data_IF_844384238681
#
_entry.id   IF_844384238681
#
_cell.length_a   1.000
_cell.length_b   1.000
_cell.length_c   1.000
_cell.angle_alpha   90.00
_cell.angle_beta   90.00
_cell.angle_gamma   90.00
#
_symmetry.space_group_name_H-M   'P 1'
#
loop_
_entity.id
_entity.type
_entity.pdbx_description
1 polymer ?
#
# COMPACT_ATOMS: atom_id res chain seq x y z
N UNK A 1 2.35 -19.93 -17.09
CA UNK A 1 2.13 -18.39 -17.03
C UNK A 1 3.57 -18.17 -16.86
N UNK A 2 3.71 -16.65 -17.44
CA UNK A 2 4.68 -15.76 -18.09
C UNK A 2 5.45 -15.92 -17.02
N UNK A 3 7.16 -16.29 -17.32
CA UNK A 3 7.99 -16.19 -16.23
C UNK A 3 8.31 -14.83 -15.58
N UNK A 4 8.77 -14.48 -14.47
CA UNK A 4 8.97 -13.08 -13.96
C UNK A 4 10.18 -12.54 -14.73
N UNK A 5 11.08 -13.24 -15.41
CA UNK A 5 11.86 -12.45 -16.45
C UNK A 5 11.40 -11.81 -17.20
N UNK A 6 10.63 -12.15 -17.67
CA UNK A 6 9.54 -11.65 -19.43
C UNK A 6 8.93 -10.68 -19.09
N UNK A 7 8.09 -10.67 -17.50
CA UNK A 7 8.14 -9.32 -16.58
C UNK A 7 9.25 -8.36 -16.80
N UNK A 8 10.80 -8.55 -16.15
CA UNK A 8 11.27 -7.42 -16.25
C UNK A 8 11.87 -6.93 -17.42
N UNK A 9 11.78 -8.13 -18.75
CA UNK A 9 11.58 -7.61 -20.13
C UNK A 9 10.80 -6.78 -20.52
N UNK A 10 9.54 -6.90 -20.22
CA UNK A 10 8.47 -5.97 -20.68
C UNK A 10 8.68 -4.81 -19.87
N UNK A 11 8.57 -4.65 -18.77
CA UNK A 11 9.26 -3.55 -18.01
C UNK A 11 10.24 -2.52 -18.46
N UNK A 12 11.76 -3.38 -19.04
CA UNK A 12 12.82 -2.68 -19.85
C UNK A 12 12.03 -2.11 -20.80
N UNK A 13 11.72 -2.74 -21.78
CA UNK A 13 10.99 -2.43 -22.85
C UNK A 13 10.65 -0.53 -23.08
N UNK A 14 9.60 -0.60 -21.93
CA UNK A 14 8.83 0.75 -21.49
C UNK A 14 9.79 1.52 -21.68
N UNK A 15 10.68 1.54 -20.87
CA UNK A 15 11.70 2.65 -20.44
C UNK A 15 12.71 2.87 -21.50
N UNK A 16 13.31 1.78 -22.61
CA UNK A 16 14.40 2.44 -23.56
C UNK A 16 13.63 3.43 -24.92
N UNK A 17 12.56 3.47 -25.36
CA UNK A 17 12.07 4.39 -25.66
C UNK A 17 12.59 5.77 -25.65
N UNK A 18 12.74 5.90 -24.09
CA UNK A 18 13.15 7.26 -23.66
C UNK A 18 14.31 7.78 -23.44
N UNK A 19 15.32 6.47 -24.19
CA UNK A 19 16.94 6.67 -23.49
C UNK A 19 17.86 6.69 -25.10
N UNK A 20 16.96 6.04 -25.83
CA UNK A 20 17.02 5.69 -27.35
C UNK A 20 17.77 4.91 -27.92
N UNK A 21 17.06 4.13 -27.05
CA UNK A 21 17.82 2.64 -27.74
C UNK A 21 16.58 1.85 -28.26
N UNK A 22 16.97 1.40 -29.61
CA UNK A 22 16.61 0.89 -31.18
C UNK A 22 16.70 -0.54 -31.18
N UNK A 23 17.71 -0.91 -30.43
CA UNK A 23 18.49 -2.58 -31.20
C UNK A 23 19.23 -3.38 -30.52
N UNK A 24 19.82 -4.03 -30.88
CA UNK A 24 20.79 -5.21 -29.80
C UNK A 24 21.89 -4.61 -29.14
N UNK A 25 22.65 -3.87 -29.96
CA UNK A 25 23.53 -2.82 -30.06
C UNK A 25 23.93 -1.55 -29.27
N UNK A 26 22.81 -0.93 -29.39
CA UNK A 26 22.14 0.22 -28.53
C UNK A 26 22.26 -0.75 -27.45
N UNK A 27 21.28 -1.23 -27.03
CA UNK A 27 21.16 -2.19 -25.72
C UNK A 27 22.34 -2.51 -24.89
N UNK A 28 23.42 -3.14 -25.94
CA UNK A 28 24.43 -3.28 -25.26
C UNK A 28 25.18 -2.36 -25.04
N UNK A 29 25.61 -0.89 -25.74
CA UNK A 29 26.14 -0.01 -25.53
C UNK A 29 26.19 1.20 -24.11
N UNK A 30 24.47 0.64 -23.71
CA UNK A 30 23.76 2.35 -23.55
C UNK A 30 23.22 1.47 -22.18
N UNK A 31 22.97 -0.14 -21.84
CA UNK A 31 22.58 -0.38 -20.46
C UNK A 31 23.83 -2.07 -19.99
N UNK A 32 23.97 -2.72 -21.38
CA UNK A 32 25.04 -3.87 -20.62
C UNK A 32 26.32 -2.70 -20.18
N UNK A 33 27.05 -2.35 -20.96
CA UNK A 33 28.13 -1.55 -20.66
C UNK A 33 28.34 -0.64 -19.88
N UNK A 34 27.25 -0.06 -19.39
CA UNK A 34 27.28 1.20 -18.97
C UNK A 34 27.37 0.43 -16.98
N UNK A 35 28.48 1.41 -16.42
CA UNK A 35 28.67 0.76 -15.00
C UNK A 35 26.87 0.96 -13.60
N UNK A 36 26.28 2.27 -14.26
CA UNK A 36 25.29 2.26 -13.89
C UNK A 36 24.09 3.07 -14.90
N UNK A 37 23.63 2.47 -15.24
CA UNK A 37 22.22 3.18 -16.22
C UNK A 37 21.31 3.76 -15.80
N UNK A 38 21.06 3.20 -14.71
CA UNK A 38 19.83 4.03 -13.44
C UNK A 38 20.15 5.38 -13.85
N UNK A 39 21.34 5.51 -13.16
CA UNK A 39 21.82 6.92 -12.29
C UNK A 39 22.50 7.54 -13.69
N UNK A 40 22.78 7.24 -14.64
CA UNK A 40 22.90 8.10 -16.42
C UNK A 40 22.00 8.49 -16.89
N UNK A 41 20.83 7.86 -16.84
CA UNK A 41 19.27 8.03 -17.44
C UNK A 41 18.11 8.14 -16.80
N UNK A 42 18.68 8.94 -15.48
CA UNK A 42 17.87 9.52 -14.03
C UNK A 42 16.11 9.08 -14.75
N UNK A 43 15.09 8.73 -13.95
CA UNK A 43 13.88 8.64 -13.93
C UNK A 43 13.28 8.04 -15.26
N UNK A 44 14.09 7.68 -15.96
CA UNK A 44 13.75 6.84 -17.79
C UNK A 44 13.57 5.60 -17.80
N UNK A 45 14.45 4.66 -17.01
CA UNK A 45 14.63 3.18 -16.97
C UNK A 45 14.23 3.29 -15.57
N UNK A 46 13.24 1.73 -15.76
CA UNK A 46 12.84 0.91 -14.67
C UNK A 46 13.81 0.65 -13.58
N UNK A 47 14.01 0.25 -12.04
CA UNK A 47 14.90 0.00 -12.18
C UNK A 47 15.23 -1.34 -11.88
N UNK A 48 13.91 -2.37 -11.73
CA UNK A 48 13.78 -3.55 -11.86
C UNK A 48 14.35 -4.45 -13.18
N UNK A 49 13.95 -3.71 -14.27
CA UNK A 49 14.58 -3.93 -15.84
C UNK A 49 16.01 -3.89 -15.80
N UNK A 50 16.59 -2.88 -15.45
CA UNK A 50 18.06 -2.76 -15.37
C UNK A 50 18.78 -3.40 -14.38
N UNK A 51 18.43 -3.53 -13.50
CA UNK A 51 18.62 -5.29 -12.64
C UNK A 51 18.61 -6.57 -13.57
N UNK A 52 17.73 -6.95 -14.04
CA UNK A 52 17.64 -7.82 -14.88
C UNK A 52 18.27 -7.71 -16.33
N UNK A 53 18.37 -6.47 -17.06
CA UNK A 53 19.09 -6.79 -18.07
C UNK A 53 20.64 -6.63 -17.86
N UNK A 54 20.83 -5.95 -16.37
CA UNK A 54 22.78 -6.47 -16.28
C UNK A 54 23.05 -7.70 -15.71
N UNK A 55 22.08 -8.21 -15.04
CA UNK A 55 22.26 -9.45 -14.29
C UNK A 55 22.11 -10.56 -16.10
N UNK A 56 21.91 -10.48 -16.88
CA UNK A 56 21.35 -11.43 -17.93
C UNK A 56 20.36 -12.45 -17.58
N UNK A 57 19.53 -11.93 -16.89
CA UNK A 57 17.56 -12.24 -16.63
C UNK A 57 17.47 -11.70 -17.62
N UNK A 58 17.36 -10.39 -18.13
CA UNK A 58 16.98 -9.97 -19.92
C UNK A 58 17.74 -9.45 -20.37
N UNK A 59 17.97 -9.85 -21.99
CA UNK A 59 18.53 -9.39 -22.68
C UNK A 59 18.04 -9.20 -24.21
N UNK A 60 19.23 -8.83 -24.98
CA UNK A 60 18.14 -8.52 -26.57
C UNK A 60 19.02 -8.79 -27.62
N UNK A 61 18.80 -10.09 -27.94
CA UNK A 61 19.35 -10.81 -28.85
C UNK A 61 19.31 -10.56 -30.03
N UNK A 62 20.44 -10.94 -31.10
CA UNK A 62 20.62 -10.17 -32.28
C UNK A 62 19.47 -11.24 -33.27
N UNK A 63 19.19 -9.84 -34.36
CA UNK A 63 17.82 -10.65 -34.73
C UNK A 63 16.03 -10.90 -34.48
N UNK A 64 16.21 -10.01 -32.97
CA UNK A 64 14.96 -9.90 -32.47
C UNK A 64 14.68 -8.61 -32.06
N UNK A 65 13.24 -7.97 -32.51
CA UNK A 65 13.14 -7.27 -32.54
C UNK A 65 12.67 -6.20 -31.04
N UNK A 66 12.85 -6.79 -29.66
CA UNK A 66 12.80 -6.63 -28.69
C UNK A 66 12.96 -7.40 -27.63
N UNK A 67 13.43 -6.80 -26.39
CA UNK A 67 14.21 -7.57 -25.11
C UNK A 67 13.40 -8.88 -24.66
N UNK A 68 13.87 -9.52 -24.51
CA UNK A 68 13.12 -10.67 -24.13
C UNK A 68 13.29 -11.14 -22.53
N UNK A 69 12.83 -12.20 -21.93
CA UNK A 69 13.42 -12.76 -21.30
C UNK A 69 13.46 -14.19 -21.21
N UNK A 70 14.10 -15.29 -20.24
CA UNK A 70 14.30 -17.03 -20.44
C UNK A 70 12.96 -17.65 -19.83
N UNK A 71 12.59 -18.85 -20.63
CA UNK A 71 11.73 -19.65 -19.90
C UNK A 71 11.60 -20.15 -18.23
N UNK A 72 10.91 -20.56 -17.65
CA UNK A 72 11.32 -20.97 -16.26
C UNK A 72 10.89 -22.49 -16.15
N UNK A 73 11.33 -23.04 -15.27
CA UNK A 73 10.63 -24.53 -15.24
C UNK A 73 10.37 -25.04 -13.86
N UNK A 74 10.86 -23.80 -12.96
CA UNK A 74 10.76 -23.82 -11.25
C UNK A 74 10.28 -22.52 -10.98
N UNK A 75 9.97 -22.16 -9.82
CA UNK A 75 10.12 -20.85 -9.41
C UNK A 75 9.83 -21.19 -8.05
N UNK A 76 10.16 -20.28 -6.72
CA UNK A 76 9.93 -20.11 -5.30
C UNK A 76 9.35 -18.15 -5.38
N UNK A 77 8.57 -18.60 -4.68
CA UNK A 77 8.20 -17.23 -3.87
C UNK A 77 8.32 -17.30 -2.08
N UNK A 78 9.08 -16.37 -1.44
CA UNK A 78 8.98 -16.27 0.02
C UNK A 78 8.91 -14.75 0.18
N UNK A 79 7.51 -14.04 1.33
CA UNK A 79 7.33 -13.18 1.90
C UNK A 79 7.57 -13.26 2.87
N UNK A 80 7.67 -11.88 3.68
CA UNK A 80 7.33 -11.52 5.29
C UNK A 80 7.39 -10.36 5.32
N UNK A 81 6.49 -10.15 6.38
CA UNK A 81 5.64 -8.98 6.15
C UNK A 81 5.84 -8.84 8.25
N UNK A 82 5.70 -7.57 8.40
CA UNK A 82 5.87 -7.22 9.46
C UNK A 82 5.56 -5.49 9.90
N UNK A 83 5.05 -5.37 11.23
CA UNK A 83 4.96 -4.05 11.40
C UNK A 83 3.08 -3.66 11.42
N UNK A 84 2.83 -2.67 11.71
CA UNK A 84 1.36 -2.11 12.07
C UNK A 84 1.12 -0.43 12.05
N UNK A 85 0.20 0.05 12.80
CA UNK A 85 0.11 1.34 13.03
C UNK A 85 -0.22 1.24 14.58
N UNK A 86 0.65 1.78 15.49
CA UNK A 86 0.31 1.95 16.58
C UNK A 86 -0.12 3.41 16.92
N UNK A 87 -1.35 3.45 18.01
CA UNK A 87 -1.91 4.52 17.89
C UNK A 87 -2.19 5.07 19.48
N UNK A 88 -1.88 6.36 19.76
CA UNK A 88 -1.87 6.94 21.30
C UNK A 88 -2.87 7.38 21.13
N UNK A 89 -4.17 7.62 22.38
CA UNK A 89 -5.23 8.29 21.97
C UNK A 89 -5.17 9.32 23.73
N UNK A 90 -5.40 10.48 23.10
CA UNK A 90 -5.16 11.28 24.82
C UNK A 90 -7.17 11.71 24.48
N UNK A 91 -7.83 11.54 25.61
CA UNK A 91 -9.02 12.17 26.01
C UNK A 91 -9.19 12.69 26.91
N UNK A 92 -10.09 13.63 27.06
CA UNK A 92 -10.88 14.60 27.68
C UNK A 92 -12.24 14.15 27.51
N UNK A 93 -13.24 14.46 28.72
CA UNK A 93 -14.69 14.05 28.90
C UNK A 93 -15.45 14.70 29.32
N UNK A 94 -16.56 15.48 29.50
CA UNK A 94 -17.38 16.30 30.00
C UNK A 94 -18.89 15.95 30.37
N UNK A 95 -19.58 15.47 31.63
CA UNK A 95 -20.51 15.29 31.69
C UNK A 95 -21.65 16.72 33.00
N UNK A 96 -22.35 16.92 31.45
CA UNK A 96 -23.01 17.95 32.21
C UNK A 96 -24.62 18.18 32.54
N UNK A 97 -24.85 17.53 34.18
CA UNK A 97 -26.29 17.46 34.64
C UNK A 97 -26.67 16.15 34.21
N UNK A 98 -25.54 15.24 33.44
CA UNK A 98 -26.33 13.86 33.24
C UNK A 98 -27.07 13.65 32.13
N UNK A 99 -27.08 15.10 31.09
CA UNK A 99 -27.80 15.30 30.07
C UNK A 99 -26.97 15.15 28.60
N UNK A 100 -25.99 16.37 28.91
CA UNK A 100 -25.33 16.61 27.96
C UNK A 100 -23.49 15.94 28.26
N UNK A 101 -23.01 15.44 27.48
CA UNK A 101 -22.08 14.67 27.64
C UNK A 101 -20.74 14.70 26.49
N UNK A 102 -19.54 15.44 26.30
CA UNK A 102 -18.90 16.13 25.86
C UNK A 102 -17.51 15.09 25.75
N UNK A 103 -17.12 15.23 24.85
CA UNK A 103 -15.52 14.22 24.33
C UNK A 103 -14.43 15.19 23.34
N UNK A 104 -13.79 14.85 23.43
CA UNK A 104 -12.54 15.32 22.94
C UNK A 104 -11.24 14.07 22.74
N UNK A 105 -10.86 13.68 21.89
CA UNK A 105 -9.56 12.99 21.63
C UNK A 105 -8.53 13.41 20.79
N UNK A 106 -7.23 13.39 21.16
CA UNK A 106 -5.94 13.72 20.33
C UNK A 106 -5.80 12.46 19.95
N UNK A 107 -5.87 11.57 18.57
CA UNK A 107 -5.49 10.98 17.85
C UNK A 107 -3.38 10.69 17.72
N UNK A 108 -2.40 10.28 18.28
CA UNK A 108 -1.18 10.68 17.36
C UNK A 108 -1.00 9.01 17.15
N UNK A 109 -0.47 8.77 16.07
CA UNK A 109 -0.03 7.20 15.76
C UNK A 109 1.16 7.02 14.90
N UNK A 110 1.83 5.83 15.16
CA UNK A 110 3.62 5.92 14.86
C UNK A 110 3.03 4.56 13.85
N UNK A 111 3.55 4.58 12.65
CA UNK A 111 3.30 3.93 11.30
C UNK A 111 4.69 3.21 11.14
N UNK A 112 4.95 1.49 11.92
CA UNK A 112 6.15 0.96 10.81
C UNK A 112 5.68 -0.52 10.04
N UNK A 113 6.28 -0.30 8.56
CA UNK A 113 5.66 -1.55 8.07
C UNK A 113 6.81 -1.89 7.36
N UNK A 114 7.07 -3.26 7.25
CA UNK A 114 8.24 -3.78 6.76
C UNK A 114 8.43 -5.06 5.92
N UNK A 115 8.12 -4.99 4.61
CA UNK A 115 8.12 -6.36 3.50
C UNK A 115 9.56 -6.30 2.99
N UNK A 116 10.13 -7.84 3.12
CA UNK A 116 10.89 -8.40 2.67
C UNK A 116 10.37 -9.66 1.28
N UNK A 117 10.30 -10.08 0.09
CA UNK A 117 10.30 -10.79 -0.40
C UNK A 117 11.32 -11.60 -1.24
N UNK A 118 11.18 -12.68 -1.69
CA UNK A 118 12.94 -13.13 -2.19
C UNK A 118 11.71 -14.24 -3.38
N UNK A 119 11.97 -13.96 -4.31
CA UNK A 119 11.56 -14.93 -5.87
C UNK A 119 12.45 -15.36 -6.37
N UNK A 120 12.63 -16.53 -6.81
CA UNK A 120 13.60 -17.15 -7.18
C UNK A 120 12.92 -18.18 -8.74
N UNK A 121 14.30 -18.04 -9.98
CA UNK A 121 13.12 -19.07 -11.08
C UNK A 121 14.50 -19.27 -11.31
N UNK A 122 14.34 -21.42 -11.66
CA UNK A 122 15.32 -22.00 -12.38
C UNK A 122 14.73 -22.11 -13.64
N UNK A 123 16.09 -21.50 -14.65
CA UNK A 123 15.41 -20.72 -16.01
C UNK A 123 15.80 -22.26 -16.97
N UNK A 124 15.94 -22.21 -18.56
CA UNK A 124 15.85 -23.19 -19.19
C UNK A 124 16.24 -22.27 -20.46
N UNK A 125 17.25 -22.64 -21.70
CA UNK A 125 17.96 -22.23 -22.63
C UNK A 125 16.50 -22.56 -23.50
N UNK A 126 16.69 -22.21 -25.24
CA UNK A 126 15.84 -22.38 -26.05
C UNK A 126 15.41 -24.09 -26.32
N UNK A 127 16.39 -24.75 -25.64
CA UNK A 127 16.72 -25.86 -25.69
C UNK A 127 15.88 -26.79 -24.88
N UNK A 128 15.27 -25.92 -23.90
CA UNK A 128 14.83 -26.56 -22.55
C UNK A 128 15.90 -27.35 -21.79
N UNK A 129 17.31 -26.80 -21.82
CA UNK A 129 18.41 -27.50 -20.95
C UNK A 129 18.45 -26.36 -20.12
N UNK A 130 18.53 -26.96 -18.83
CA UNK A 130 18.80 -26.11 -17.87
C UNK A 130 20.01 -24.91 -17.50
N UNK A 131 19.49 -23.72 -17.71
CA UNK A 131 20.30 -22.49 -17.88
C UNK A 131 20.72 -21.38 -16.49
N UNK A 132 21.01 -22.05 -15.22
CA UNK A 132 20.94 -21.43 -14.26
C UNK A 132 20.03 -20.94 -13.77
N UNK A 133 19.73 -19.92 -13.34
CA UNK A 133 18.76 -18.89 -12.70
C UNK A 133 18.86 -17.59 -11.89
N UNK A 134 17.80 -17.46 -11.20
CA UNK A 134 18.15 -16.31 -10.51
C UNK A 134 17.60 -16.12 -9.26
N UNK A 135 17.88 -14.52 -8.31
CA UNK A 135 17.14 -14.60 -6.85
C UNK A 135 16.84 -13.30 -7.05
N UNK A 136 15.50 -12.80 -6.94
CA UNK A 136 15.14 -11.34 -7.16
C UNK A 136 14.89 -11.33 -5.23
N UNK A 137 15.54 -10.28 -4.94
CA UNK A 137 14.96 -9.82 -3.23
C UNK A 137 14.78 -8.18 -3.02
N UNK A 138 13.53 -8.19 -2.88
CA UNK A 138 13.31 -7.01 -2.64
C UNK A 138 12.31 -6.86 -0.86
N UNK A 139 12.74 -5.63 -0.49
CA UNK A 139 12.74 -4.91 0.31
C UNK A 139 11.99 -3.01 0.82
N UNK A 140 11.05 -3.30 1.72
CA UNK A 140 10.42 -1.96 1.39
C UNK A 140 9.97 -1.89 3.10
N UNK A 141 10.13 -0.81 2.62
CA UNK A 141 9.89 -0.06 4.49
C UNK A 141 9.22 1.16 4.26
N UNK A 142 8.21 1.07 5.67
CA UNK A 142 7.21 2.29 5.22
C UNK A 142 6.78 2.87 7.15
N UNK A 143 7.14 4.14 7.07
CA UNK A 143 7.51 4.70 8.42
C UNK A 143 7.12 5.94 8.71
N UNK A 144 5.90 6.44 9.63
CA UNK A 144 6.08 8.14 9.96
C UNK A 144 4.78 7.85 10.79
N UNK A 145 4.48 8.81 11.25
CA UNK A 145 3.56 9.30 12.30
C UNK A 145 2.24 9.95 11.49
N UNK A 146 1.42 10.12 12.35
CA UNK A 146 -0.17 10.61 12.47
C UNK A 146 -0.47 11.66 13.36
N UNK A 147 -1.48 12.35 13.10
CA UNK A 147 -2.16 12.93 14.13
C UNK A 147 -3.84 13.14 13.96
N UNK A 148 -4.75 13.50 14.55
CA UNK A 148 -6.13 13.79 14.22
C UNK A 148 -6.78 14.04 15.67
N UNK A 149 -7.77 14.66 15.23
CA UNK A 149 -8.76 15.22 16.52
C UNK A 149 -10.18 14.48 16.22
N UNK A 150 -10.77 13.75 17.22
CA UNK A 150 -12.13 13.31 17.44
C UNK A 150 -12.87 14.24 18.06
N UNK A 151 -14.27 14.85 18.17
CA UNK A 151 -14.92 15.32 18.92
C UNK A 151 -16.47 14.44 19.00
N UNK A 152 -17.24 14.44 20.51
CA UNK A 152 -18.11 13.58 20.26
C UNK A 152 -19.67 14.64 21.50
N UNK A 153 -20.14 14.83 20.76
CA UNK A 153 -21.72 14.74 22.10
C UNK A 153 -22.75 13.44 22.00
N UNK A 154 -23.07 13.62 23.26
CA UNK A 154 -23.81 12.95 23.40
C UNK A 154 -25.52 13.24 24.23
N UNK A 155 -26.48 13.65 23.89
CA UNK A 155 -27.43 14.37 24.26
C UNK A 155 -28.18 13.04 25.00
N UNK A 156 -29.17 13.44 26.31
CA UNK A 156 -30.20 12.87 26.76
C UNK A 156 -31.51 13.82 26.50
N UNK A 157 -32.33 13.74 25.33
CA UNK A 157 -33.51 14.93 25.01
C UNK A 157 -34.32 14.97 26.03
N UNK A 158 -34.37 13.98 26.96
CA UNK A 158 -35.84 13.17 27.61
C UNK A 158 -35.09 13.10 29.19
N UNK A 159 -35.34 13.86 30.46
CA UNK A 159 -35.26 13.44 31.62
C UNK A 159 -35.45 12.20 31.94
N UNK A 160 -36.52 11.73 31.90
CA UNK A 160 -37.41 10.42 32.03
C UNK A 160 -37.43 9.17 31.29
N UNK A 161 -36.15 9.35 29.89
CA UNK A 161 -36.26 8.65 29.36
C UNK A 161 -34.69 8.39 29.22
N UNK A 162 -34.10 7.06 29.15
CA UNK A 162 -33.12 6.30 29.09
C UNK A 162 -32.47 6.60 27.40
N UNK A 163 -33.18 6.93 26.66
CA UNK A 163 -32.92 7.75 25.20
C UNK A 163 -31.82 8.73 24.80
N UNK A 164 -30.91 8.89 24.33
CA UNK A 164 -29.87 9.25 23.70
C UNK A 164 -29.58 9.53 22.32
N UNK A 165 -29.14 10.64 21.85
CA UNK A 165 -28.70 10.90 20.97
C UNK A 165 -26.93 10.87 20.91
N UNK A 166 -26.06 10.96 19.90
CA UNK A 166 -24.85 10.64 19.76
C UNK A 166 -24.56 10.88 18.56
N UNK A 167 -23.45 12.68 18.46
CA UNK A 167 -23.14 12.61 17.54
C UNK A 167 -21.33 12.99 17.19
N UNK A 168 -20.50 12.45 16.61
CA UNK A 168 -18.76 12.41 16.37
C UNK A 168 -18.75 13.08 14.88
N UNK A 169 -17.77 13.33 15.48
CA UNK A 169 -16.53 14.36 14.09
C UNK A 169 -15.54 13.91 14.17
N UNK A 170 -14.50 13.13 13.11
CA UNK A 170 -13.48 12.99 13.19
C UNK A 170 -12.70 13.71 12.05
N UNK A 171 -11.40 14.74 12.56
CA UNK A 171 -10.75 15.01 11.54
C UNK A 171 -10.30 13.91 10.58
N UNK A 172 -9.54 14.39 9.43
CA UNK A 172 -8.77 13.58 8.80
C UNK A 172 -7.65 13.62 10.15
N UNK A 173 -6.93 12.15 9.96
CA UNK A 173 -5.40 11.84 10.07
C UNK A 173 -4.70 12.59 8.59
N UNK A 174 -3.84 13.11 9.94
CA UNK A 174 -2.77 13.73 8.68
C UNK A 174 -1.39 12.97 8.85
N UNK A 175 -1.00 11.95 8.24
CA UNK A 175 0.23 11.64 8.02
C UNK A 175 1.46 12.08 7.30
N UNK A 176 2.49 11.90 7.84
CA UNK A 176 3.98 12.70 7.28
C UNK A 176 4.37 10.94 7.52
N UNK A 177 4.49 10.67 6.21
CA UNK A 177 5.04 8.75 5.47
C UNK A 177 6.10 8.52 4.75
N UNK A 178 7.65 8.27 5.34
CA UNK A 178 8.40 7.67 4.24
C UNK A 178 9.06 6.02 4.10
N UNK A 179 8.53 6.26 2.81
CA UNK A 179 8.58 4.69 2.08
C UNK A 179 9.87 4.79 1.34
N UNK A 180 10.54 3.50 1.59
CA UNK A 180 12.26 3.22 1.19
C UNK A 180 11.78 1.53 0.29
N UNK A 181 12.10 1.55 -1.01
CA UNK A 181 12.44 0.14 -2.09
C UNK A 181 13.87 0.15 -1.96
N UNK A 182 14.18 -0.85 -1.87
CA UNK A 182 15.76 -1.77 -2.29
C UNK A 182 15.41 -3.10 -2.94
N UNK A 183 16.05 -3.28 -3.81
CA UNK A 183 16.05 -4.66 -4.72
C UNK A 183 17.10 -4.86 -4.93
N UNK A 184 17.73 -6.18 -4.59
CA UNK A 184 18.76 -6.80 -5.24
C UNK A 184 18.66 -8.39 -6.17
N UNK A 185 19.41 -8.55 -7.01
CA UNK A 185 18.81 -9.64 -8.36
C UNK A 185 20.38 -10.07 -8.34
N UNK A 186 20.37 -10.99 -8.29
CA UNK A 186 21.75 -12.38 -8.47
C UNK A 186 21.03 -13.16 -9.21
N UNK A 187 21.83 -13.55 -10.22
CA UNK A 187 22.14 -14.54 -11.23
C UNK A 187 23.13 -15.53 -11.55
N UNK A 188 22.80 -16.70 -11.96
CA UNK A 188 24.18 -17.62 -12.63
C UNK A 188 23.75 -18.25 -14.18
N UNK A 189 22.93 -17.24 -14.32
CA UNK A 189 22.62 -17.85 -15.61
C UNK A 189 24.05 -17.57 -16.12
N UNK A 190 23.99 -19.12 -17.54
CA UNK A 190 25.18 -19.13 -18.27
C UNK A 190 24.37 -18.68 -19.76
N UNK A 191 25.59 -17.56 -19.92
CA UNK A 191 25.15 -17.03 -21.45
C UNK A 191 26.28 -16.97 -22.28
N UNK A 192 26.31 -17.98 -23.39
CA UNK A 192 26.87 -17.97 -24.62
C UNK A 192 28.51 -18.46 -23.87
N UNK A 193 28.37 -19.19 -23.04
CA UNK A 193 29.51 -19.98 -22.60
C UNK A 193 30.44 -19.07 -21.19
N UNK A 194 29.86 -17.88 -20.85
CA UNK A 194 29.87 -17.57 -19.41
C UNK A 194 29.16 -17.44 -18.73
N UNK A 195 29.25 -17.76 -17.33
CA UNK A 195 28.61 -17.52 -16.10
C UNK A 195 28.09 -16.17 -15.58
N UNK A 196 27.29 -15.66 -15.78
CA UNK A 196 26.82 -14.54 -15.33
C UNK A 196 26.53 -14.62 -13.67
N UNK A 197 27.80 -14.26 -13.05
CA UNK A 197 27.60 -14.42 -11.53
C UNK A 197 27.48 -12.96 -11.16
N UNK A 198 26.29 -11.73 -11.12
CA UNK A 198 26.22 -10.55 -10.22
C UNK A 198 25.58 -10.75 -9.57
N UNK A 199 25.97 -9.87 -8.42
CA UNK A 199 25.09 -9.21 -7.37
C UNK A 199 25.17 -7.91 -7.37
N UNK A 200 23.88 -7.37 -7.97
CA UNK A 200 24.22 -5.41 -8.51
C UNK A 200 22.99 -5.10 -6.78
N UNK A 201 22.35 -5.86 -6.12
CA UNK A 201 21.91 -5.05 -5.12
C UNK A 201 22.60 -3.50 -4.19
N UNK A 202 23.78 -3.90 -4.06
CA UNK A 202 24.40 -2.87 -3.16
C UNK A 202 24.98 -1.51 -4.45
N UNK A 203 24.76 -1.95 -5.61
CA UNK A 203 25.33 -1.05 -6.27
C UNK A 203 24.67 0.40 -6.83
N UNK A 204 23.32 -0.57 -6.96
CA UNK A 204 21.88 0.87 -7.04
C UNK A 204 21.82 1.79 -5.59
N UNK A 205 22.03 1.07 -5.16
CA UNK A 205 22.08 2.08 -3.15
C UNK A 205 23.36 2.66 -2.87
N UNK A 206 24.33 1.78 -3.33
CA UNK A 206 25.73 2.33 -3.06
C UNK A 206 26.05 4.11 -3.37
N UNK A 207 25.23 4.58 -3.73
CA UNK A 207 26.27 5.89 -4.28
C UNK A 207 25.05 7.58 -4.40
N UNK A 208 23.19 6.89 -4.17
CA UNK A 208 22.29 7.90 -3.85
C UNK A 208 21.51 7.65 -3.58
N UNK A 209 20.89 7.49 -2.09
CA UNK A 209 20.11 7.14 -1.75
C UNK A 209 18.41 7.26 -1.58
N UNK A 210 18.67 9.06 -2.31
CA UNK A 210 17.17 9.23 -2.28
C UNK A 210 16.50 9.24 -3.51
N UNK A 211 17.11 7.98 -4.29
CA UNK A 211 16.29 7.32 -5.43
C UNK A 211 15.02 6.19 -5.12
N UNK A 212 15.47 5.57 -3.90
CA UNK A 212 14.53 4.61 -3.47
C UNK A 212 13.91 5.42 -2.32
N UNK A 213 13.93 6.12 -1.58
CA UNK A 213 13.25 6.34 -0.80
C UNK A 213 12.65 7.97 -1.35
N UNK A 214 11.23 7.93 -0.31
CA UNK A 214 10.32 8.81 -0.97
C UNK A 214 10.09 9.16 0.17
N UNK A 215 9.44 10.33 0.52
CA UNK A 215 8.59 11.22 1.33
C UNK A 215 7.19 12.07 0.70
N UNK A 216 6.34 11.28 1.81
CA UNK A 216 5.02 12.39 1.37
C UNK A 216 3.81 12.17 2.50
N UNK A 217 3.15 13.05 2.01
CA UNK A 217 1.83 13.08 3.04
C UNK A 217 0.71 12.37 2.90
N UNK A 218 0.19 12.07 3.43
CA UNK A 218 -1.29 11.15 3.18
C UNK A 218 -2.39 11.89 4.30
N UNK A 219 -3.25 12.69 3.50
CA UNK A 219 -4.62 13.03 4.38
C UNK A 219 -5.52 12.01 4.09
N UNK A 220 -6.34 11.69 5.32
CA UNK A 220 -7.62 10.60 4.97
C UNK A 220 -8.57 11.65 5.14
N UNK A 221 -9.75 10.91 4.89
CA UNK A 221 -11.18 11.95 4.73
C UNK A 221 -11.65 12.14 6.46
N UNK A 222 -12.65 12.93 6.07
CA UNK A 222 -13.36 13.24 7.61
C UNK A 222 -14.12 12.33 7.83
N UNK A 223 -14.41 11.98 8.67
CA UNK A 223 -15.86 10.57 9.26
C UNK A 223 -16.93 11.21 10.26
N UNK A 224 -17.83 11.64 9.95
CA UNK A 224 -19.18 11.95 10.68
C UNK A 224 -19.89 10.87 11.10
N UNK A 225 -20.77 10.55 12.22
CA UNK A 225 -21.60 9.46 12.88
C UNK A 225 -22.54 10.30 13.79
N UNK A 226 -23.36 9.56 13.14
CA UNK A 226 -24.77 9.69 14.42
C UNK A 226 -25.03 8.55 14.61
N UNK A 227 -25.65 8.18 15.90
CA UNK A 227 -25.89 7.63 16.79
C UNK A 227 -27.11 7.73 18.03
N UNK A 228 -27.60 6.45 18.04
CA UNK A 228 -28.73 6.82 19.17
C UNK A 228 -29.24 5.58 19.62
N UNK A 229 -29.52 5.39 21.10
CA UNK A 229 -29.93 4.14 21.81
C UNK A 229 -30.74 4.83 22.94
N UNK A 230 -31.37 3.33 23.26
CA UNK A 230 -31.94 3.45 24.89
C UNK A 230 -32.05 2.10 25.05
N UNK A 231 -32.64 2.28 26.55
CA UNK A 231 -33.05 1.15 27.21
C UNK A 231 -34.61 0.69 27.62
N UNK A 232 -35.39 -0.20 27.11
CA UNK A 232 -36.43 -0.60 27.66
C UNK A 232 -36.34 -1.75 28.61
N UNK A 233 -37.07 -0.94 30.03
CA UNK A 233 -37.48 -1.93 30.84
C UNK A 233 -36.07 -2.33 31.62
N UNK A 234 -34.74 -1.66 31.57
CA UNK A 234 -33.45 -1.98 32.31
C UNK A 234 -33.22 -3.51 31.67
N UNK A 235 -33.75 -4.06 30.92
CA UNK A 235 -33.90 -5.71 30.18
C UNK A 235 -33.11 -5.39 28.81
N UNK A 236 -33.47 -4.64 27.98
CA UNK A 236 -33.22 -4.71 26.35
C UNK A 236 -32.54 -3.81 26.41
N UNK A 237 -31.32 -3.49 25.72
CA UNK A 237 -30.84 -2.21 25.24
C UNK A 237 -30.55 -2.14 23.81
N UNK A 238 -30.86 -1.24 22.93
CA UNK A 238 -30.95 -1.17 21.45
C UNK A 238 -30.18 0.18 20.98
N UNK A 239 -29.39 -0.03 19.73
CA UNK A 239 -28.56 1.20 19.63
C UNK A 239 -28.40 0.93 17.49
N UNK A 240 -28.31 1.71 17.08
CA UNK A 240 -28.19 2.49 15.30
C UNK A 240 -27.04 3.49 15.56
N UNK A 241 -26.32 3.21 14.72
CA UNK A 241 -24.98 4.26 14.41
C UNK A 241 -25.01 4.73 12.97
N UNK A 242 -24.98 5.23 12.20
CA UNK A 242 -24.76 5.51 11.20
C UNK A 242 -23.46 6.58 10.51
N UNK A 243 -22.37 5.98 10.13
CA UNK A 243 -21.37 6.56 9.68
C UNK A 243 -21.13 6.89 8.30
N UNK A 244 -20.28 7.81 8.18
CA UNK A 244 -20.46 8.42 6.13
C UNK A 244 -18.92 9.16 5.98
N UNK A 245 -18.27 8.16 5.67
CA UNK A 245 -16.24 9.20 5.27
C UNK A 245 -16.11 8.78 3.55
N UNK A 246 -15.85 9.94 2.86
CA UNK A 246 -16.08 9.96 1.65
C UNK A 246 -14.04 9.97 1.37
N UNK A 247 -14.18 8.60 0.83
CA UNK A 247 -12.27 8.28 0.24
C UNK A 247 -11.92 8.89 -0.74
N UNK A 248 -12.43 9.56 -1.40
CA UNK A 248 -12.33 10.29 -2.47
C UNK A 248 -11.88 11.78 -2.44
N UNK A 249 -12.22 12.28 -1.18
CA UNK A 249 -11.43 13.05 -0.17
C UNK A 249 -9.89 12.85 0.11
N UNK A 250 -9.48 12.23 0.16
CA UNK A 250 -8.18 11.70 0.76
C UNK A 250 -6.94 12.33 -0.57
N UNK A 251 -6.24 12.94 0.01
CA UNK A 251 -4.80 13.28 -0.64
C UNK A 251 -3.48 12.67 -0.55
N UNK A 252 -2.97 12.47 -1.29
CA UNK A 252 -1.34 12.21 -1.37
C UNK A 252 -0.71 13.05 -2.05
N UNK A 253 0.00 13.80 -1.27
CA UNK A 253 0.59 15.05 -1.60
C UNK A 253 2.17 14.55 -1.47
N UNK A 254 3.13 15.16 -2.03
CA UNK A 254 4.79 15.49 -1.87
C UNK A 254 4.91 16.42 -0.18
N UNK A 255 6.06 16.19 -0.20
CA UNK A 255 6.46 17.43 0.89
C UNK A 255 6.32 19.22 0.51
N UNK A 256 6.28 19.05 -0.36
CA UNK A 256 5.83 20.43 -0.48
C UNK A 256 4.31 21.24 -1.43
N UNK A 257 3.53 19.92 -1.41
CA UNK A 257 2.13 20.09 -0.71
C UNK A 257 1.41 20.00 -2.79
N UNK A 258 2.23 19.53 -3.21
CA UNK A 258 1.96 19.01 -4.56
C UNK A 258 1.30 18.04 -4.54
N UNK A 259 0.25 17.46 -5.99
CA UNK A 259 -0.86 15.79 -5.56
C UNK A 259 0.04 15.10 -6.43
N UNK A 260 0.38 13.92 -5.73
CA UNK A 260 1.14 12.31 -6.27
C UNK A 260 0.55 12.66 -7.90
N UNK A 261 1.14 11.39 -8.58
CA UNK A 261 0.10 10.76 -9.54
C UNK A 261 -0.50 10.04 -9.16
N UNK A 262 -0.55 8.96 -8.43
CA UNK A 262 -1.72 8.41 -7.98
C UNK A 262 -2.80 9.17 -7.38
N UNK A 263 -2.76 10.91 -7.04
CA UNK A 263 -3.88 11.54 -6.95
C UNK A 263 -5.32 11.08 -7.79
N UNK A 264 -4.78 11.02 -8.85
CA UNK A 264 -6.14 11.08 -9.93
C UNK A 264 -6.55 9.39 -9.68
N UNK A 265 -6.19 8.28 -9.43
CA UNK A 265 -6.67 7.05 -9.14
C UNK A 265 -7.57 7.40 -7.67
N UNK A 266 -7.35 8.13 -6.99
CA UNK A 266 -7.83 8.28 -5.35
C UNK A 266 -9.50 9.33 -6.08
N UNK A 267 -9.30 10.39 -7.08
CA UNK A 267 -9.78 10.35 -7.55
C UNK A 267 -11.11 9.90 -8.07
N UNK A 268 -10.87 9.63 -9.28
CA UNK A 268 -11.69 8.46 -10.08
C UNK A 268 -12.16 7.13 -9.21
N UNK A 269 -11.65 6.75 -8.87
CA UNK A 269 -11.65 5.24 -8.01
C UNK A 269 -12.38 5.39 -6.85
N UNK A 270 -12.02 5.99 -5.86
CA UNK A 270 -12.83 5.82 -4.91
C UNK A 270 -13.87 6.58 -4.40
N UNK A 271 -14.90 6.39 -3.67
CA UNK A 271 -16.04 6.85 -3.31
C UNK A 271 -16.35 7.39 -1.28
N UNK A 272 -17.66 8.21 -1.29
CA UNK A 272 -18.10 7.62 -0.19
C UNK A 272 -18.81 6.45 0.25
N UNK A 273 -18.16 6.00 1.18
CA UNK A 273 -18.75 5.08 2.22
C UNK A 273 -19.69 5.23 3.42
N UNK A 274 -20.64 4.28 3.10
CA UNK A 274 -21.55 4.23 4.44
C UNK A 274 -21.61 3.34 5.28
N UNK A 275 -21.69 3.65 6.47
CA UNK A 275 -21.55 2.23 7.60
C UNK A 275 -22.86 2.39 7.83
N UNK A 276 -23.68 1.52 8.48
CA UNK A 276 -24.57 1.11 9.50
C UNK A 276 -24.52 -0.16 10.07
N UNK A 277 -24.57 0.39 11.36
CA UNK A 277 -24.67 -0.76 12.63
C UNK A 277 -25.82 -0.70 13.42
N UNK A 278 -26.26 -1.69 13.71
CA UNK A 278 -27.70 -2.40 14.43
C UNK A 278 -26.86 -2.69 15.32
N UNK A 279 -27.47 -2.85 16.66
CA UNK A 279 -27.30 -3.94 18.10
C UNK A 279 -28.30 -4.03 18.88
N UNK A 280 -28.94 -4.89 19.52
CA UNK A 280 -29.52 -5.29 20.38
C UNK A 280 -28.78 -6.28 22.15
N UNK A 281 -29.31 -5.84 23.40
CA UNK A 281 -28.82 -6.66 24.23
C UNK A 281 -29.84 -7.05 25.02
N UNK A 282 -30.12 -8.56 24.89
CA UNK A 282 -31.42 -8.28 26.00
C UNK A 282 -30.74 -9.41 27.61
N UNK A 283 -30.95 -9.18 28.31
CA UNK A 283 -30.33 -9.85 29.36
C UNK A 283 -31.88 -10.58 29.79
N UNK A 284 -31.88 -11.70 30.29
CA UNK A 284 -32.64 -12.61 30.52
C UNK A 284 -32.82 -12.97 31.88
N UNK A 285 -31.70 -13.11 32.35
CA UNK A 285 -31.28 -13.43 33.85
C UNK A 285 -30.38 -12.44 34.41
N UNK A 286 -30.41 -12.07 35.50
CA UNK A 286 -28.77 -11.29 35.91
C UNK A 286 -27.34 -12.19 34.99
N UNK A 287 -27.03 -13.06 35.01
CA UNK A 287 -26.28 -13.59 35.25
C UNK A 287 -25.68 -13.98 33.33
N UNK A 288 -27.12 -14.06 32.69
CA UNK A 288 -27.26 -14.11 31.08
C UNK A 288 -27.40 -12.84 30.33
N UNK A 289 -26.86 -12.55 29.82
CA UNK A 289 -27.47 -11.66 28.12
C UNK A 289 -27.20 -12.42 26.80
N UNK A 290 -27.90 -12.16 26.25
CA UNK A 290 -27.76 -12.49 24.60
C UNK A 290 -27.80 -11.02 23.99
N UNK A 291 -26.89 -11.02 22.94
CA UNK A 291 -26.37 -10.38 21.72
C UNK A 291 -26.53 -10.32 20.41
N UNK A 292 -27.36 -9.80 19.76
CA UNK A 292 -27.12 -9.92 18.33
C UNK A 292 -27.07 -8.17 17.74
N UNK A 293 -26.18 -8.17 16.50
CA UNK A 293 -25.94 -7.25 16.01
C UNK A 293 -25.80 -7.40 14.04
N UNK A 294 -26.20 -6.58 13.45
CA UNK A 294 -25.93 -6.05 11.77
C UNK A 294 -25.07 -5.06 11.70
N UNK A 295 -24.01 -5.04 10.64
CA UNK A 295 -23.49 -4.03 10.63
C UNK A 295 -23.62 -4.68 9.07
N UNK A 296 -23.68 -3.29 7.92
CA UNK A 296 -23.45 -3.12 6.66
C UNK A 296 -22.38 -1.96 6.07
N UNK A 297 -21.54 -2.17 5.41
CA UNK A 297 -20.95 -1.05 4.92
C UNK A 297 -20.65 -1.63 3.41
N UNK A 298 -21.45 -0.33 2.55
CA UNK A 298 -20.85 -0.03 1.34
C UNK A 298 -19.67 0.09 0.56
N UNK A 299 -19.69 -0.12 -0.55
CA UNK A 299 -18.52 -0.79 -1.26
C UNK A 299 -17.30 0.62 -1.60
N UNK A 300 -16.13 1.11 -1.14
CA UNK A 300 -15.31 2.18 -1.11
C UNK A 300 -15.15 2.55 -2.69
N UNK A 301 -15.06 1.53 -3.59
CA UNK A 301 -14.66 1.43 -4.59
C UNK A 301 -16.04 1.90 -5.98
N UNK A 302 -15.65 2.89 -6.79
CA UNK A 302 -16.79 3.28 -7.72
C UNK A 302 -16.97 2.22 -8.78
N UNK A 303 -17.91 2.04 -9.64
CA UNK A 303 -18.25 0.83 -10.55
C UNK A 303 -17.37 0.28 -11.52
N UNK A 304 -16.46 1.50 -12.21
CA UNK A 304 -15.96 1.23 -13.15
C UNK A 304 -14.81 1.02 -12.89
N UNK A 305 -14.23 1.22 -11.65
CA UNK A 305 -12.40 0.90 -11.06
C UNK A 305 -12.37 -0.20 -11.52
N UNK A 306 -12.92 -1.07 -12.04
CA UNK A 306 -12.33 -2.60 -12.67
C UNK A 306 -12.28 -3.20 -13.99
N UNK A 307 -12.77 -1.75 -14.86
CA UNK A 307 -12.99 -2.07 -16.57
C UNK A 307 -11.54 -2.17 -16.91
#
# INVERSE_FOLDING_TARGET
GLSQSWQLAELMDIGMEGVGVTGPESFQDKIIRVDNPYAKYWNKLPVLGVLGAQTGVVDWPTGQDRVMGWNCYSNNFFSKETGGISQYDFNVSFNIEDRVYLGATLGVYDVSYNRFSSYTEDLNDDFGKENGGYTLDNYYTLDGTGIDLKLGVIVRPFESSPFRLGFAVHTPTWYDLRESYNANLSSNIDYYGEAYNQNLGDFLIGRDYDYLTYDYNLTTPWKFNVSAGTTVGGLVAIGAEYEYQDYSSSKLEDVDGYPLGDQSSVDDYLKGVHNLRVGMETRIVPEFSIRAGYNYTSAAFAKDSYN
#
